data_IF_785092323476
#
_entry.id   IF_785092323476
#
_cell.length_a   1.000
_cell.length_b   1.000
_cell.length_c   1.000
_cell.angle_alpha   90.00
_cell.angle_beta   90.00
_cell.angle_gamma   90.00
#
_symmetry.space_group_name_H-M   'P 1'
#
loop_
_entity.id
_entity.type
_entity.pdbx_description
1 polymer ?
#
# COMPACT_ATOMS: atom_id res chain seq x y z
N UNK A 1 -21.78 -95.13 -40.54
CA UNK A 1 -22.70 -94.13 -41.52
C UNK A 1 -22.06 -93.81 -42.80
N UNK A 2 -23.64 -94.79 -43.57
CA UNK A 2 -22.97 -94.61 -44.83
C UNK A 2 -22.86 -93.47 -45.78
N UNK A 3 -21.99 -92.98 -46.16
CA UNK A 3 -21.24 -91.64 -46.76
C UNK A 3 -22.34 -91.64 -48.23
N UNK A 4 -22.60 -92.37 -48.97
CA UNK A 4 -23.24 -92.45 -50.23
C UNK A 4 -24.95 -92.04 -49.84
N UNK A 5 -25.38 -92.07 -48.86
CA UNK A 5 -26.60 -91.24 -48.16
C UNK A 5 -26.55 -90.12 -48.27
N UNK A 6 -25.46 -89.12 -47.78
CA UNK A 6 -25.44 -87.88 -48.09
C UNK A 6 -25.12 -87.37 -49.29
N UNK A 7 -24.74 -88.16 -49.98
CA UNK A 7 -24.70 -87.32 -51.76
C UNK A 7 -26.11 -87.76 -52.50
N UNK A 8 -26.95 -88.33 -52.43
CA UNK A 8 -28.50 -88.37 -53.03
C UNK A 8 -28.11 -86.56 -53.66
N UNK A 9 -28.84 -86.32 -54.81
CA UNK A 9 -28.98 -85.30 -55.71
C UNK A 9 -29.80 -84.34 -54.99
N UNK A 10 -31.07 -84.91 -54.19
CA UNK A 10 -32.10 -83.64 -53.54
C UNK A 10 -31.05 -83.30 -52.65
N UNK A 11 -30.41 -83.76 -52.02
CA UNK A 11 -29.53 -83.45 -50.89
C UNK A 11 -28.78 -82.08 -51.23
N UNK A 12 -28.12 -82.74 -52.25
CA UNK A 12 -26.87 -81.65 -52.84
C UNK A 12 -27.37 -80.52 -53.32
N UNK A 13 -28.97 -80.82 -54.08
CA UNK A 13 -30.03 -79.69 -54.26
C UNK A 13 -30.46 -79.09 -53.41
N UNK A 14 -31.03 -79.39 -52.66
CA UNK A 14 -31.40 -78.43 -51.32
C UNK A 14 -30.29 -77.84 -50.30
N UNK A 15 -28.92 -78.24 -50.27
CA UNK A 15 -27.64 -77.42 -49.84
C UNK A 15 -27.29 -76.29 -50.57
N UNK A 16 -27.62 -76.20 -52.05
CA UNK A 16 -27.02 -75.47 -52.71
C UNK A 16 -27.90 -74.12 -53.37
N UNK A 17 -29.33 -74.54 -52.96
CA UNK A 17 -30.30 -73.49 -52.85
C UNK A 17 -30.30 -72.71 -51.47
N UNK A 18 -30.00 -73.34 -49.94
CA UNK A 18 -30.27 -72.86 -48.91
C UNK A 18 -28.53 -72.21 -48.80
N UNK A 19 -27.42 -72.35 -49.39
CA UNK A 19 -26.23 -71.56 -49.34
C UNK A 19 -26.50 -70.29 -50.57
N UNK A 20 -27.14 -70.56 -51.32
CA UNK A 20 -27.32 -69.34 -52.36
C UNK A 20 -28.18 -68.76 -51.29
N UNK A 21 -29.42 -68.91 -51.03
CA UNK A 21 -30.17 -68.13 -49.79
C UNK A 21 -29.88 -67.24 -49.13
N UNK A 22 -28.74 -67.91 -47.97
CA UNK A 22 -27.99 -67.20 -47.29
C UNK A 22 -26.86 -66.24 -47.85
N UNK A 23 -26.48 -66.63 -49.09
CA UNK A 23 -25.07 -65.30 -49.15
C UNK A 23 -26.06 -64.34 -49.99
N UNK A 24 -27.38 -64.73 -50.55
CA UNK A 24 -27.90 -63.31 -51.01
C UNK A 24 -28.65 -62.61 -49.89
N UNK A 25 -29.10 -63.44 -48.39
CA UNK A 25 -29.05 -62.02 -47.35
C UNK A 25 -27.70 -61.94 -46.45
N UNK A 26 -26.54 -62.37 -47.24
CA UNK A 26 -25.95 -61.52 -46.28
C UNK A 26 -25.61 -60.25 -47.57
N UNK A 27 -25.55 -60.51 -48.46
CA UNK A 27 -25.35 -59.84 -49.39
C UNK A 27 -25.95 -58.07 -49.53
N UNK A 28 -27.33 -58.65 -49.46
CA UNK A 28 -28.72 -57.00 -49.10
C UNK A 28 -28.13 -57.07 -47.96
N UNK A 29 -27.91 -57.41 -46.28
CA UNK A 29 -27.37 -56.91 -44.69
C UNK A 29 -26.14 -56.08 -45.42
N UNK A 30 -25.27 -56.58 -45.76
CA UNK A 30 -24.48 -55.16 -46.14
C UNK A 30 -24.29 -54.35 -46.86
N UNK A 31 -25.18 -54.02 -47.88
CA UNK A 31 -25.75 -53.52 -48.81
C UNK A 31 -26.16 -51.92 -47.88
N UNK A 32 -27.06 -52.68 -47.17
CA UNK A 32 -28.27 -51.86 -46.35
C UNK A 32 -27.18 -50.78 -44.96
N UNK A 33 -26.35 -51.53 -44.68
CA UNK A 33 -25.60 -51.34 -43.71
C UNK A 33 -24.38 -50.34 -43.54
N UNK A 34 -23.63 -50.18 -45.13
CA UNK A 34 -23.09 -48.91 -44.76
C UNK A 34 -23.42 -47.55 -45.27
N UNK A 35 -24.08 -46.80 -44.07
CA UNK A 35 -23.87 -45.41 -43.75
C UNK A 35 -22.89 -45.21 -44.54
N UNK A 36 -22.21 -43.68 -45.29
CA UNK A 36 -21.01 -43.18 -45.75
C UNK A 36 -20.66 -42.46 -44.26
N UNK A 37 -19.68 -42.81 -43.67
CA UNK A 37 -18.91 -42.02 -42.42
C UNK A 37 -18.64 -41.14 -43.06
N UNK A 38 -18.75 -39.41 -43.12
CA UNK A 38 -18.22 -38.53 -43.82
C UNK A 38 -17.06 -38.31 -42.58
N UNK A 39 -15.47 -38.54 -42.61
CA UNK A 39 -14.42 -38.07 -42.08
C UNK A 39 -14.53 -36.44 -41.96
N UNK A 40 -15.01 -35.84 -40.86
CA UNK A 40 -14.80 -34.58 -40.21
C UNK A 40 -13.63 -34.48 -39.95
N UNK A 41 -12.36 -34.79 -40.32
CA UNK A 41 -11.22 -34.24 -39.74
C UNK A 41 -11.00 -32.60 -38.77
N UNK A 42 -11.29 -32.47 -38.10
CA UNK A 42 -11.40 -30.76 -37.96
C UNK A 42 -10.27 -30.55 -37.39
N UNK A 43 -9.41 -29.59 -37.66
CA UNK A 43 -7.98 -29.62 -37.20
C UNK A 43 -8.43 -28.18 -36.25
N UNK A 44 -8.40 -28.72 -35.06
CA UNK A 44 -8.60 -27.78 -33.86
C UNK A 44 -7.49 -26.82 -33.91
N UNK A 45 -7.39 -25.25 -34.13
CA UNK A 45 -6.69 -24.22 -34.07
C UNK A 45 -5.94 -24.38 -32.27
N UNK A 46 -5.02 -24.41 -31.98
CA UNK A 46 -4.14 -24.21 -30.57
C UNK A 46 -3.93 -22.71 -30.46
N UNK A 47 -4.65 -22.21 -29.67
CA UNK A 47 -4.83 -20.88 -28.92
C UNK A 47 -3.56 -20.57 -27.88
N UNK A 48 -2.33 -20.06 -28.57
CA UNK A 48 -1.53 -19.44 -27.73
C UNK A 48 -1.36 -18.28 -26.75
N UNK A 49 -1.93 -18.28 -25.20
CA UNK A 49 -2.15 -17.16 -24.28
C UNK A 49 -0.55 -16.65 -23.72
N UNK A 50 -0.28 -15.58 -24.34
CA UNK A 50 0.73 -14.56 -23.79
C UNK A 50 0.74 -14.03 -22.49
N UNK A 51 1.16 -14.49 -21.33
CA UNK A 51 0.94 -14.37 -20.03
C UNK A 51 1.89 -12.76 -19.97
N UNK A 52 2.25 -11.61 -19.51
CA UNK A 52 3.03 -10.55 -18.75
C UNK A 52 4.00 -11.10 -18.13
N UNK A 53 5.15 -10.51 -17.96
CA UNK A 53 6.42 -10.65 -17.28
C UNK A 53 6.09 -10.32 -15.76
N UNK A 54 6.40 -10.53 -14.54
CA UNK A 54 6.11 -9.82 -13.47
C UNK A 54 6.68 -8.59 -13.43
N UNK A 55 6.30 -7.61 -13.46
CA UNK A 55 6.61 -6.39 -13.48
C UNK A 55 7.52 -6.38 -12.02
N UNK A 56 8.96 -5.14 -11.43
CA UNK A 56 9.77 -5.17 -10.26
C UNK A 56 9.31 -4.31 -9.65
N UNK A 57 9.32 -4.84 -7.99
CA UNK A 57 9.00 -3.77 -7.04
C UNK A 57 9.82 -2.68 -6.92
N UNK A 58 8.92 -1.63 -6.79
CA UNK A 58 9.28 0.02 -6.63
C UNK A 58 10.42 -0.23 -5.46
N UNK A 59 11.56 0.06 -5.74
CA UNK A 59 12.58 0.28 -4.45
C UNK A 59 12.23 1.69 -3.69
N UNK A 60 11.97 1.24 -2.62
CA UNK A 60 11.62 2.34 -1.53
C UNK A 60 12.57 3.00 -0.69
N UNK A 61 12.62 3.94 -0.42
CA UNK A 61 13.87 4.40 0.24
C UNK A 61 13.47 4.49 1.82
N UNK A 62 14.24 3.66 2.63
CA UNK A 62 13.99 3.63 4.19
C UNK A 62 13.55 4.76 4.45
N UNK A 63 12.49 5.07 5.19
CA UNK A 63 12.49 6.16 6.60
C UNK A 63 12.78 5.99 7.49
N UNK A 64 13.51 6.91 8.52
CA UNK A 64 13.96 7.00 9.43
C UNK A 64 13.33 6.10 10.70
N UNK A 65 12.88 5.38 11.02
CA UNK A 65 12.48 4.60 12.36
C UNK A 65 12.73 5.41 14.02
N UNK A 66 12.02 6.21 14.36
CA UNK A 66 12.53 6.84 15.54
C UNK A 66 12.67 5.82 16.73
N UNK A 67 13.78 6.02 17.05
CA UNK A 67 14.22 4.91 18.25
C UNK A 67 13.75 5.85 19.42
N UNK A 68 13.10 4.81 20.59
CA UNK A 68 11.88 5.19 21.62
C UNK A 68 12.83 5.22 22.77
N UNK A 69 14.07 4.60 22.49
CA UNK A 69 15.21 4.63 23.63
C UNK A 69 16.30 5.09 23.15
N UNK A 70 15.94 6.29 22.36
CA UNK A 70 17.21 7.64 22.08
C UNK A 70 17.54 8.45 23.02
N UNK A 71 18.12 8.83 23.66
CA UNK A 71 18.47 10.23 24.28
C UNK A 71 17.80 10.83 24.04
N UNK A 72 16.92 11.51 24.59
CA UNK A 72 16.48 13.40 24.01
C UNK A 72 17.30 13.96 23.92
N UNK A 73 17.71 14.73 23.12
CA UNK A 73 18.76 15.78 23.00
C UNK A 73 18.41 17.04 24.27
N UNK A 74 19.28 16.72 25.24
CA UNK A 74 18.98 17.75 25.90
C UNK A 74 18.84 19.60 25.33
N UNK A 75 17.74 19.78 25.47
CA UNK A 75 17.57 21.44 24.28
C UNK A 75 19.06 22.49 25.13
N UNK A 76 19.92 22.67 24.08
CA UNK A 76 20.97 23.31 24.53
C UNK A 76 20.85 25.01 24.11
N UNK A 77 19.23 24.84 24.08
CA UNK A 77 18.81 26.63 23.61
C UNK A 77 17.14 26.30 24.17
N UNK A 78 16.55 27.23 23.60
CA UNK A 78 15.37 27.98 23.99
C UNK A 78 14.26 26.61 22.88
N UNK A 79 13.53 26.45 24.08
CA UNK A 79 12.91 25.19 23.49
C UNK A 79 10.78 25.23 23.75
N UNK A 80 10.26 25.15 22.98
CA UNK A 80 8.97 24.77 23.50
C UNK A 80 9.23 23.69 24.42
N UNK A 81 8.27 23.85 25.72
CA UNK A 81 8.20 22.95 26.68
C UNK A 81 9.59 23.56 28.02
N UNK A 82 10.51 24.32 27.33
CA UNK A 82 11.27 24.62 28.16
C UNK A 82 11.17 26.07 29.53
N UNK A 83 11.82 26.51 30.01
CA UNK A 83 11.58 27.61 30.82
C UNK A 83 12.91 29.04 30.16
N UNK A 84 12.43 29.69 30.03
CA UNK A 84 13.60 31.15 29.72
C UNK A 84 13.03 32.45 30.64
N UNK A 85 14.42 32.35 31.26
CA UNK A 85 14.50 33.80 31.97
C UNK A 85 14.76 35.05 30.83
N UNK A 86 13.55 35.71 31.56
CA UNK A 86 14.33 37.34 30.48
C UNK A 86 15.49 37.95 31.43
N UNK A 87 16.66 38.43 30.44
CA UNK A 87 17.92 39.10 30.94
C UNK A 87 18.38 40.01 30.21
N UNK A 88 18.98 41.01 30.61
CA UNK A 88 19.84 41.95 29.68
C UNK A 88 19.28 43.33 29.15
N UNK A 89 17.83 43.62 29.94
CA UNK A 89 17.20 44.62 29.82
C UNK A 89 17.62 46.14 30.58
N UNK A 90 18.95 45.47 31.63
CA UNK A 90 19.05 46.59 32.04
C UNK A 90 18.79 47.08 32.95
N UNK A 91 17.62 46.57 33.78
CA UNK A 91 16.43 47.41 34.10
C UNK A 91 15.23 47.90 33.92
N UNK A 92 15.27 47.83 32.48
CA UNK A 92 14.10 48.80 32.16
C UNK A 92 12.49 47.24 31.49
N UNK A 93 13.33 46.33 31.92
CA UNK A 93 12.43 45.25 31.12
C UNK A 93 11.92 45.15 30.27
N UNK A 94 11.79 43.35 29.94
CA UNK A 94 10.86 43.37 28.39
C UNK A 94 9.90 43.83 27.79
N UNK A 95 9.41 44.37 27.11
CA UNK A 95 8.00 44.53 26.83
C UNK A 95 7.72 43.17 25.44
N UNK A 96 6.82 42.68 26.33
CA UNK A 96 5.82 41.21 25.38
C UNK A 96 5.01 41.89 25.05
N UNK A 97 4.48 41.23 23.64
CA UNK A 97 3.62 41.55 22.36
C UNK A 97 2.69 40.41 21.97
N UNK A 98 1.43 41.40 21.60
CA UNK A 98 0.79 40.08 21.47
C UNK A 98 0.79 39.40 20.04
N UNK A 99 1.49 39.78 19.15
CA UNK A 99 2.29 39.09 18.11
C UNK A 99 3.63 39.29 17.69
N UNK A 100 4.62 38.53 16.89
CA UNK A 100 5.83 38.17 16.78
C UNK A 100 5.84 39.48 15.93
N UNK A 101 6.81 40.54 16.32
CA UNK A 101 7.32 41.52 15.78
C UNK A 101 7.30 43.12 16.16
N UNK A 102 7.94 43.81 16.37
CA UNK A 102 8.05 45.09 16.39
C UNK A 102 6.43 45.92 16.11
N UNK A 103 5.58 45.73 15.19
CA UNK A 103 4.28 46.22 15.03
C UNK A 103 3.27 45.82 16.02
N UNK A 104 3.63 44.58 16.63
CA UNK A 104 3.11 44.21 18.05
C UNK A 104 2.46 44.87 19.32
N UNK A 105 1.44 45.09 19.55
CA UNK A 105 1.04 45.32 21.32
C UNK A 105 1.58 45.08 21.92
N UNK A 106 2.25 46.14 22.92
CA UNK A 106 2.79 45.35 24.22
C UNK A 106 1.33 45.15 24.60
N UNK A 107 1.45 43.84 25.43
CA UNK A 107 0.85 43.28 26.52
C UNK A 107 0.80 43.74 27.77
N UNK A 108 2.09 43.17 28.35
CA UNK A 108 2.83 43.27 29.90
C UNK A 108 3.92 43.33 29.07
N UNK A 109 4.73 44.04 30.33
CA UNK A 109 6.28 44.02 30.64
C UNK A 109 6.71 43.17 31.71
N UNK A 110 7.85 42.15 31.66
CA UNK A 110 8.28 41.35 31.92
C UNK A 110 9.99 41.89 32.31
N UNK A 111 9.92 41.13 33.66
CA UNK A 111 11.30 42.19 34.48
C UNK A 111 12.62 41.28 34.01
N UNK A 112 13.90 41.75 34.18
CA UNK A 112 15.00 40.59 34.39
C UNK A 112 14.55 40.20 35.48
N UNK A 113 15.36 38.80 35.19
CA UNK A 113 15.26 37.59 36.10
C UNK A 113 14.14 37.00 36.00
N UNK A 114 12.59 37.37 35.74
CA UNK A 114 11.11 36.58 35.67
C UNK A 114 11.22 35.31 34.50
N UNK A 115 11.02 34.37 35.10
CA UNK A 115 11.05 32.84 34.43
C UNK A 115 9.74 32.47 34.15
N UNK A 116 9.37 32.27 32.77
CA UNK A 116 8.60 32.41 31.90
C UNK A 116 8.37 30.32 31.02
N UNK A 117 7.07 29.93 31.12
CA UNK A 117 7.46 28.79 29.99
C UNK A 117 7.31 28.86 28.40
N UNK A 118 8.38 28.64 27.63
CA UNK A 118 7.66 29.00 26.50
C UNK A 118 7.06 27.74 25.57
N UNK A 119 5.84 28.45 25.05
CA UNK A 119 4.48 27.73 24.39
C UNK A 119 4.58 27.57 22.99
N UNK A 120 5.26 28.29 22.79
CA UNK A 120 5.55 28.65 20.97
C UNK A 120 7.00 28.75 20.57
N UNK A 121 6.63 28.88 19.35
CA UNK A 121 8.11 29.40 18.64
C UNK A 121 9.27 28.57 18.04
N UNK A 122 9.86 28.44 17.25
CA UNK A 122 10.56 30.59 16.68
C UNK A 122 9.86 31.03 15.97
N UNK A 123 9.79 32.39 15.69
CA UNK A 123 9.40 32.72 14.75
C UNK A 123 9.81 33.70 14.31
N UNK A 124 10.30 34.29 13.49
CA UNK A 124 10.91 35.18 12.64
C UNK A 124 10.23 36.80 12.07
N UNK A 125 10.40 37.44 12.56
CA UNK A 125 9.96 38.60 12.52
C UNK A 125 10.98 39.76 12.83
N UNK A 126 10.87 41.11 11.74
CA UNK A 126 11.44 42.23 11.78
C UNK A 126 12.78 42.04 12.29
N UNK A 127 13.81 41.01 11.66
CA UNK A 127 14.90 40.96 12.13
C UNK A 127 15.30 40.33 13.06
N UNK A 128 14.11 39.96 14.14
CA UNK A 128 14.27 39.11 15.37
C UNK A 128 13.77 37.95 15.54
N UNK A 129 14.13 36.82 16.22
CA UNK A 129 13.65 35.38 16.62
C UNK A 129 12.57 35.95 17.99
N UNK A 130 11.38 35.42 17.70
CA UNK A 130 10.35 35.34 19.03
C UNK A 130 10.09 34.40 19.08
N UNK A 131 9.18 34.14 20.60
CA UNK A 131 9.16 33.19 21.32
C UNK A 131 8.30 33.47 21.89
N UNK A 132 6.99 32.70 22.23
CA UNK A 132 5.77 32.91 22.96
C UNK A 132 5.97 32.27 23.98
N UNK A 133 5.44 33.20 25.34
CA UNK A 133 6.19 33.22 26.74
C UNK A 133 4.82 33.25 27.43
N UNK A 134 4.40 32.12 28.57
CA UNK A 134 3.62 32.37 29.38
C UNK A 134 3.53 31.85 30.75
N UNK A 135 3.71 32.60 31.58
CA UNK A 135 4.03 32.44 32.87
C UNK A 135 3.27 31.20 33.60
N UNK A 136 3.93 30.23 34.09
CA UNK A 136 3.48 29.07 35.02
C UNK A 136 2.15 29.04 35.23
N UNK A 137 2.08 29.99 36.45
CA UNK A 137 0.89 29.91 37.18
C UNK A 137 -0.67 31.35 36.55
N UNK A 138 -0.16 31.89 35.38
CA UNK A 138 -0.99 33.21 34.87
C UNK A 138 -0.97 32.78 33.47
N UNK A 139 -1.96 32.03 32.71
CA UNK A 139 -2.26 32.32 31.41
C UNK A 139 -2.34 33.29 30.62
N UNK A 140 -2.90 34.48 31.56
CA UNK A 140 -3.08 35.82 31.07
C UNK A 140 -1.91 36.97 30.85
N UNK A 141 -0.70 35.97 31.66
CA UNK A 141 0.31 36.67 31.43
C UNK A 141 0.95 35.81 29.92
N UNK A 142 0.68 36.35 29.12
CA UNK A 142 1.52 35.39 27.63
C UNK A 142 1.48 36.10 26.50
N UNK A 143 2.41 36.26 25.81
CA UNK A 143 2.80 37.13 24.47
C UNK A 143 4.54 36.79 24.28
N UNK A 144 4.33 37.36 23.20
CA UNK A 144 5.86 37.35 22.09
C UNK A 144 7.04 38.23 22.78
N UNK A 145 8.05 37.41 22.96
CA UNK A 145 9.15 37.58 23.46
C UNK A 145 10.07 38.02 22.35
N UNK A 146 11.47 38.71 22.28
CA UNK A 146 12.56 38.37 21.66
C UNK A 146 13.09 37.46 21.73
N UNK A 147 14.05 36.40 21.36
CA UNK A 147 15.24 36.04 21.87
C UNK A 147 15.98 36.39 22.18
N UNK A 148 16.66 37.25 21.75
CA UNK A 148 17.78 38.17 22.37
C UNK A 148 17.41 38.32 23.71
N UNK A 149 16.80 38.66 24.66
CA UNK A 149 16.80 38.91 25.99
C UNK A 149 16.21 37.72 26.42
N UNK A 150 16.19 36.60 26.27
CA UNK A 150 15.51 35.53 26.73
C UNK A 150 17.07 34.11 26.90
N UNK A 151 17.10 33.73 28.29
CA UNK A 151 17.91 33.04 28.59
C UNK A 151 17.27 31.49 28.34
N UNK A 152 17.27 30.59 28.34
CA UNK A 152 16.88 28.82 28.38
C UNK A 152 17.94 28.85 29.64
N UNK A 153 17.03 28.75 31.14
CA UNK A 153 17.12 27.49 31.95
C UNK A 153 16.31 26.17 32.16
N UNK A 154 17.37 25.43 32.31
CA UNK A 154 16.81 23.73 32.36
C UNK A 154 16.08 23.81 33.36
N UNK A 155 14.93 23.09 33.51
CA UNK A 155 13.60 22.26 34.25
C UNK A 155 14.50 21.85 35.49
N UNK A 156 14.41 22.23 37.12
CA UNK A 156 15.22 21.78 37.88
C UNK A 156 14.64 20.41 38.03
#
# INVERSE_FOLDING_TARGET
MDVRQLFNKWVILGALSLAGLLLLVTFLSIGWIHSPQSPDVGFAPAYLTIIPASTATPNVTPTATLDPFAPSPTPTGLTVGGYAQITGTGGEGLRIRSAPGLSGEPVFLGLDSEVFLVKDGPREADGYVWWYIAAPYDEARAGWAAADFLTFIPAP
#
